data_IF_336181395227
#
_entry.id   IF_336181395227
#
_cell.length_a   1.000
_cell.length_b   1.000
_cell.length_c   1.000
_cell.angle_alpha   90.00
_cell.angle_beta   90.00
_cell.angle_gamma   90.00
#
_symmetry.space_group_name_H-M   'P 1'
#
loop_
_entity.id
_entity.type
_entity.pdbx_description
1 polymer ?
#
# COMPACT_ATOMS: atom_id res chain seq x y z
N UNK A 1 -13.24 -1.64 21.54
CA UNK A 1 -12.48 -1.56 20.65
C UNK A 1 -11.29 -0.57 21.02
N UNK A 2 -9.89 -0.63 21.26
CA UNK A 2 -9.14 -0.15 21.82
C UNK A 2 -9.05 1.26 20.76
N UNK A 3 -8.98 2.18 21.17
CA UNK A 3 -8.63 3.85 20.80
C UNK A 3 -7.41 3.62 19.54
N UNK A 4 -5.89 2.92 20.42
CA UNK A 4 -5.16 2.38 18.93
C UNK A 4 -5.44 1.35 17.84
N UNK A 5 -6.22 0.66 18.05
CA UNK A 5 -6.55 0.10 16.56
C UNK A 5 -7.61 0.92 16.14
N UNK A 6 -8.41 1.46 16.33
CA UNK A 6 -9.18 2.88 15.57
C UNK A 6 -7.96 3.88 14.99
N UNK A 7 -6.91 4.39 15.81
CA UNK A 7 -6.45 5.22 15.05
C UNK A 7 -5.44 4.31 13.62
N UNK A 8 -5.28 3.24 13.69
CA UNK A 8 -4.36 2.61 12.79
C UNK A 8 -5.29 2.11 11.85
N UNK A 9 -6.57 2.10 11.90
CA UNK A 9 -7.39 1.17 10.92
C UNK A 9 -8.13 2.66 10.15
N UNK A 10 -7.73 3.79 10.40
CA UNK A 10 -7.75 5.59 9.83
C UNK A 10 -6.20 6.23 9.02
N UNK A 11 -5.59 5.15 9.39
CA UNK A 11 -4.40 5.59 8.16
C UNK A 11 -3.49 4.66 8.36
N UNK A 12 -3.36 3.67 7.38
CA UNK A 12 -2.88 2.80 6.61
C UNK A 12 -1.61 3.57 5.66
N UNK A 13 -0.43 3.19 6.03
CA UNK A 13 0.87 2.95 5.17
C UNK A 13 1.10 2.18 4.95
N UNK A 14 0.95 1.44 3.10
CA UNK A 14 1.69 0.87 2.64
C UNK A 14 2.73 1.06 1.36
N UNK A 15 3.94 -0.02 1.40
CA UNK A 15 5.03 0.15 0.69
C UNK A 15 5.15 -1.05 -0.19
N UNK A 16 5.25 -0.63 -1.91
CA UNK A 16 5.45 -1.24 -2.70
C UNK A 16 6.77 -1.96 -2.60
N UNK A 17 7.04 -3.26 -2.82
CA UNK A 17 8.13 -3.91 -2.63
C UNK A 17 7.97 -4.99 -4.36
N UNK A 18 8.78 -4.20 -5.03
CA UNK A 18 9.34 -5.02 -5.71
C UNK A 18 10.55 -6.11 -5.73
N UNK A 19 10.16 -7.37 -6.10
CA UNK A 19 11.24 -8.52 -5.74
C UNK A 19 11.62 -9.20 -7.02
N UNK A 20 11.54 -8.71 -8.38
CA UNK A 20 11.60 -9.71 -9.57
C UNK A 20 10.39 -9.83 -10.48
N UNK A 21 9.66 -8.67 -10.88
CA UNK A 21 7.98 -9.32 -11.31
C UNK A 21 8.02 -8.52 -12.93
N UNK A 22 7.36 -8.13 -13.86
CA UNK A 22 7.29 -7.75 -15.18
C UNK A 22 6.37 -6.21 -14.99
N UNK A 23 6.26 -5.70 -13.90
CA UNK A 23 5.72 -4.22 -13.22
C UNK A 23 4.31 -4.44 -13.50
N UNK A 24 3.48 -5.13 -13.77
CA UNK A 24 2.21 -5.20 -13.86
C UNK A 24 1.36 -5.11 -12.65
N UNK A 25 1.43 -5.90 -11.74
CA UNK A 25 1.37 -5.72 -10.60
C UNK A 25 1.53 -4.47 -9.45
N UNK A 26 2.54 -3.80 -10.09
CA UNK A 26 2.64 -2.38 -9.54
C UNK A 26 2.05 -1.39 -10.02
N UNK A 27 2.13 -1.44 -11.54
CA UNK A 27 1.03 -0.23 -12.24
C UNK A 27 -0.45 -0.37 -11.20
N UNK A 28 -0.74 -2.01 -10.93
CA UNK A 28 -2.12 -2.04 -10.81
C UNK A 28 -2.71 -1.40 -9.21
N UNK A 29 -1.10 -2.13 -8.44
CA UNK A 29 -1.43 -1.09 -7.22
C UNK A 29 -1.44 0.10 -7.18
N UNK A 30 -0.46 0.98 -7.94
CA UNK A 30 0.06 2.55 -8.07
C UNK A 30 -1.55 2.95 -8.24
N UNK A 31 -2.14 2.36 -9.59
CA UNK A 31 -3.59 2.74 -10.36
C UNK A 31 -4.68 2.95 -8.73
N UNK A 32 -4.64 1.48 -8.13
CA UNK A 32 -6.01 1.36 -7.24
C UNK A 32 -5.65 2.39 -6.08
N UNK A 33 -4.50 2.63 -5.66
CA UNK A 33 -4.28 4.22 -4.85
C UNK A 33 -4.63 5.34 -5.13
N UNK A 34 -3.96 5.64 -6.24
CA UNK A 34 -3.91 7.04 -6.75
C UNK A 34 -4.67 7.43 -7.98
N UNK A 35 -5.40 5.89 -8.76
CA UNK A 35 -6.38 6.18 -9.60
C UNK A 35 -7.69 6.93 -8.87
N UNK A 36 -8.76 7.65 -9.51
CA UNK A 36 -9.93 8.91 -8.70
C UNK A 36 -10.74 7.22 -9.39
N UNK A 37 -10.90 6.53 -10.26
CA UNK A 37 -11.62 5.15 -9.89
C UNK A 37 -12.05 4.10 -8.98
N UNK A 38 -10.62 3.95 -8.53
CA UNK A 38 -10.64 3.27 -6.91
C UNK A 38 -10.23 3.47 -6.04
N UNK A 39 -9.57 4.82 -5.98
CA UNK A 39 -9.28 6.50 -4.67
C UNK A 39 -9.41 5.32 -3.30
N UNK A 40 -8.29 4.68 -3.14
CA UNK A 40 -8.20 3.88 -2.20
C UNK A 40 -7.73 4.95 -0.48
N UNK A 41 -7.60 5.92 -1.20
CA UNK A 41 -7.13 6.81 -0.35
C UNK A 41 -8.54 7.17 0.31
N UNK A 42 -9.82 7.60 0.17
CA UNK A 42 -11.46 7.15 0.94
C UNK A 42 -11.02 6.30 2.04
N UNK A 43 -10.04 5.24 2.41
CA UNK A 43 -10.34 4.26 3.21
C UNK A 43 -9.30 4.34 3.95
N UNK A 44 -8.70 5.76 3.72
CA UNK A 44 -6.99 6.02 4.62
C UNK A 44 -6.01 4.91 3.98
N UNK A 45 -6.01 4.50 3.00
CA UNK A 45 -4.77 4.11 2.48
C UNK A 45 -3.55 4.75 1.58
N UNK A 46 -2.44 4.65 2.41
CA UNK A 46 -1.46 5.76 1.54
C UNK A 46 -0.40 5.29 1.38
N UNK A 47 0.15 5.70 0.00
CA UNK A 47 1.55 5.04 -0.96
C UNK A 47 2.35 4.92 -0.02
N UNK A 48 3.45 4.49 0.62
CA UNK A 48 5.08 5.37 1.30
C UNK A 48 5.75 4.66 0.32
N UNK A 49 7.19 5.21 1.06
CA UNK A 49 8.32 4.83 -0.09
C UNK A 49 9.35 4.39 1.13
N UNK A 50 9.31 4.94 2.80
CA UNK A 50 10.36 4.41 3.49
C UNK A 50 9.26 3.20 4.11
N UNK A 51 10.33 2.05 4.38
CA UNK A 51 9.56 1.04 4.99
C UNK A 51 9.83 0.84 6.64
N UNK A 52 10.07 2.27 7.29
CA UNK A 52 10.03 2.80 8.64
C UNK A 52 8.78 2.74 8.92
N UNK A 53 8.30 3.90 8.32
CA UNK A 53 6.87 4.29 7.81
C UNK A 53 5.86 3.35 7.91
N UNK A 54 6.05 2.11 6.85
CA UNK A 54 5.22 1.70 6.43
C UNK A 54 4.48 0.70 7.36
N UNK A 55 3.46 0.78 7.16
CA UNK A 55 2.63 -0.35 8.47
C UNK A 55 2.26 -2.38 7.54
N UNK A 56 2.25 -1.68 6.35
CA UNK A 56 1.93 -3.17 5.05
C UNK A 56 3.13 -2.92 4.08
N UNK A 57 3.66 -3.96 4.19
CA UNK A 57 4.48 -4.46 3.11
C UNK A 57 4.08 -5.14 1.59
N UNK A 58 3.42 -4.43 0.51
CA UNK A 58 3.02 -5.32 -0.85
C UNK A 58 4.15 -5.93 -1.73
N UNK A 59 4.48 -6.97 -1.61
CA UNK A 59 5.36 -7.76 -2.50
C UNK A 59 4.80 -8.13 -3.64
N UNK A 60 5.41 -7.98 -4.75
CA UNK A 60 5.48 -8.07 -5.93
C UNK A 60 6.19 -8.87 -6.55
N UNK A 61 5.86 -9.89 -7.51
CA UNK A 61 6.77 -10.44 -8.83
C UNK A 61 7.29 -11.91 -7.57
N UNK A 62 8.23 -12.48 -8.40
CA UNK A 62 9.13 -13.61 -7.78
C UNK A 62 10.21 -13.15 -6.73
N UNK A 63 10.89 -13.78 -5.44
CA UNK A 63 11.86 -13.55 -5.39
C UNK A 63 12.85 -14.12 -6.31
N UNK A 64 13.91 -13.45 -6.81
CA UNK A 64 14.48 -14.05 -7.52
C UNK A 64 16.26 -12.95 -7.12
#
# INVERSE_FOLDING_TARGET
MSLKTLSRSKAIHVMLVYTGGCNGCDIEIVNAVLSPKFDMEQYGVFLTWNPREADILVVTGPVT
#
